data_IF_561661132271
#
_entry.id   IF_561661132271
#
_cell.length_a   1.000
_cell.length_b   1.000
_cell.length_c   1.000
_cell.angle_alpha   90.00
_cell.angle_beta   90.00
_cell.angle_gamma   90.00
#
_symmetry.space_group_name_H-M   'P 1'
#
loop_
_entity.id
_entity.type
_entity.pdbx_description
1 polymer ?
#
# COMPACT_ATOMS: atom_id res chain seq x y z
N UNK A 1 -12.09 -26.62 4.49
CA UNK A 1 -10.85 -26.08 4.67
C UNK A 1 -10.80 -24.78 5.74
N UNK A 2 -9.22 -24.93 6.36
CA UNK A 2 -9.01 -24.11 7.40
C UNK A 2 -8.92 -22.41 6.67
N UNK A 3 -9.81 -21.21 6.85
CA UNK A 3 -9.11 -20.11 6.24
C UNK A 3 -7.33 -19.49 6.59
N UNK A 4 -6.90 -20.10 7.59
CA UNK A 4 -5.67 -20.26 7.99
C UNK A 4 -4.73 -20.95 7.05
N UNK A 5 -5.25 -21.99 6.84
CA UNK A 5 -4.31 -22.56 5.97
C UNK A 5 -4.28 -22.07 4.18
N UNK A 6 -5.26 -21.77 4.02
CA UNK A 6 -5.55 -20.57 2.72
C UNK A 6 -4.67 -19.27 2.57
N UNK A 7 -4.63 -18.87 3.46
CA UNK A 7 -3.64 -18.01 3.60
C UNK A 7 -2.30 -18.30 3.76
N UNK A 8 -1.86 -19.58 4.45
CA UNK A 8 -0.65 -19.98 4.57
C UNK A 8 -0.09 -20.12 2.55
N UNK A 9 -1.05 -20.86 2.22
CA UNK A 9 -0.99 -21.57 0.85
C UNK A 9 -0.64 -20.25 -0.53
N UNK A 10 -1.57 -19.07 -0.15
CA UNK A 10 -1.35 -17.95 -1.04
C UNK A 10 0.18 -17.59 -0.19
N UNK A 11 0.30 -17.34 0.70
CA UNK A 11 1.96 -16.28 0.92
C UNK A 11 2.84 -17.33 0.28
N UNK A 12 2.53 -18.65 0.30
CA UNK A 12 3.75 -19.44 0.26
C UNK A 12 3.70 -19.63 -1.57
N UNK A 13 2.82 -19.58 -2.11
CA UNK A 13 2.65 -19.40 -3.32
C UNK A 13 3.17 -18.15 -4.37
N UNK A 14 2.61 -17.21 -3.75
CA UNK A 14 3.70 -15.51 -3.87
C UNK A 14 5.35 -15.70 -3.66
N UNK A 15 5.40 -15.76 -2.58
CA UNK A 15 7.05 -15.58 -2.78
C UNK A 15 8.11 -16.36 -3.33
N UNK A 16 8.09 -17.51 -3.78
CA UNK A 16 8.93 -18.32 -4.99
C UNK A 16 8.83 -16.60 -6.07
N UNK A 17 8.00 -16.40 -6.44
CA UNK A 17 8.33 -14.98 -7.67
C UNK A 17 9.34 -14.30 -7.51
N UNK A 18 9.81 -14.29 -6.20
CA UNK A 18 10.89 -13.34 -5.95
C UNK A 18 12.49 -13.81 -6.40
N UNK A 19 12.52 -15.46 -6.65
CA UNK A 19 13.71 -15.66 -6.55
C UNK A 19 13.88 -16.14 -8.14
N UNK A 20 12.84 -16.36 -9.15
CA UNK A 20 12.39 -16.94 -10.37
C UNK A 20 13.15 -16.27 -11.34
N UNK A 21 14.32 -16.86 -12.06
CA UNK A 21 15.18 -16.10 -13.04
C UNK A 21 14.34 -15.66 -13.92
N UNK A 22 13.45 -16.36 -14.68
CA UNK A 22 12.62 -15.68 -15.51
C UNK A 22 11.12 -15.31 -15.38
N UNK A 23 10.41 -14.73 -15.38
CA UNK A 23 8.59 -14.94 -15.28
C UNK A 23 8.23 -16.13 -16.18
N UNK A 24 7.13 -16.82 -15.74
CA UNK A 24 6.41 -17.79 -16.50
C UNK A 24 5.87 -16.95 -17.75
N UNK A 25 5.71 -17.99 -18.86
CA UNK A 25 5.15 -17.82 -20.03
C UNK A 25 3.73 -17.58 -19.93
N UNK A 26 2.79 -16.70 -20.57
CA UNK A 26 1.35 -16.87 -20.46
C UNK A 26 0.53 -18.42 -20.46
N UNK A 27 1.17 -19.10 -21.82
CA UNK A 27 0.88 -20.61 -21.75
C UNK A 27 1.56 -20.92 -20.28
N UNK A 28 2.68 -21.14 -19.71
CA UNK A 28 2.58 -21.70 -18.41
C UNK A 28 1.79 -21.18 -17.61
N UNK A 29 1.03 -20.05 -17.50
CA UNK A 29 0.23 -19.90 -16.24
C UNK A 29 -1.35 -20.39 -16.62
N UNK A 30 -1.49 -20.23 -18.35
CA UNK A 30 -2.54 -20.90 -18.35
C UNK A 30 -2.77 -22.58 -17.73
N UNK A 31 -1.56 -23.27 -18.16
CA UNK A 31 -1.46 -24.38 -17.87
C UNK A 31 -1.27 -24.86 -15.99
N UNK A 32 -0.98 -23.80 -15.16
CA UNK A 32 -1.06 -23.96 -14.23
C UNK A 32 -2.37 -23.56 -13.83
N UNK A 33 -2.95 -22.76 -14.36
CA UNK A 33 -4.49 -22.52 -13.62
C UNK A 33 -5.45 -23.71 -13.93
N UNK A 34 -4.73 -24.46 -14.98
CA UNK A 34 -6.02 -25.94 -15.82
C UNK A 34 -5.84 -26.84 -14.87
N UNK A 35 -4.58 -26.97 -14.56
CA UNK A 35 -3.74 -28.14 -13.23
C UNK A 35 -4.60 -27.58 -11.97
N UNK A 36 -4.16 -26.32 -11.30
CA UNK A 36 -4.91 -25.87 -10.51
C UNK A 36 -6.44 -25.69 -9.93
N UNK A 37 -7.38 -25.77 -10.95
CA UNK A 37 -8.53 -26.14 -11.32
C UNK A 37 -8.90 -27.36 -10.49
N UNK A 38 -8.34 -28.53 -11.76
CA UNK A 38 -8.55 -29.81 -12.02
C UNK A 38 -8.27 -30.40 -10.08
N UNK A 39 -7.32 -29.94 -9.89
CA UNK A 39 -6.34 -30.25 -7.82
C UNK A 39 -7.56 -29.94 -7.49
N UNK A 40 -8.04 -28.73 -7.47
CA UNK A 40 -8.95 -28.26 -6.30
C UNK A 40 -10.09 -28.76 -6.27
N UNK A 41 -10.92 -29.43 -7.40
CA UNK A 41 -11.86 -30.59 -7.54
C UNK A 41 -11.59 -31.95 -7.01
N UNK A 42 -10.73 -31.77 -7.23
CA UNK A 42 -10.49 -33.42 -6.35
C UNK A 42 -10.59 -33.16 -4.89
N UNK A 43 -11.51 -34.23 -4.19
CA UNK A 43 -11.94 -34.55 -2.56
C UNK A 43 -10.99 -34.52 -2.08
N UNK A 44 -9.55 -35.19 -1.86
CA UNK A 44 -8.33 -35.39 -1.30
C UNK A 44 -7.30 -34.13 -0.86
N UNK A 45 -7.63 -33.57 0.38
CA UNK A 45 -7.01 -32.34 1.05
C UNK A 45 -5.78 -31.94 0.74
N UNK A 46 -4.81 -32.89 0.47
CA UNK A 46 -3.59 -32.36 0.28
C UNK A 46 -3.99 -31.91 -1.34
N UNK A 47 -4.48 -33.09 -2.58
CA UNK A 47 -4.68 -32.10 -3.60
C UNK A 47 -5.45 -31.08 -3.95
N UNK A 48 -6.45 -30.76 -3.19
CA UNK A 48 -6.74 -29.25 -3.02
C UNK A 48 -6.04 -27.85 -2.46
N UNK A 49 -5.03 -28.38 -1.58
CA UNK A 49 -4.19 -27.17 -1.31
C UNK A 49 -3.26 -27.06 -1.84
N UNK A 50 -2.61 -27.92 -2.95
CA UNK A 50 -1.51 -27.76 -3.90
C UNK A 50 -2.29 -27.30 -5.05
N UNK A 51 -3.75 -27.61 -5.56
CA UNK A 51 -4.84 -26.68 -6.57
C UNK A 51 -4.49 -25.28 -6.06
N UNK A 52 -5.14 -24.59 -4.77
CA UNK A 52 -5.31 -23.57 -4.34
C UNK A 52 -4.01 -23.15 -4.53
N UNK A 53 -2.86 -23.41 -4.40
CA UNK A 53 -1.64 -22.80 -4.24
C UNK A 53 -0.95 -22.62 -5.66
N UNK A 54 -1.51 -23.85 -6.49
CA UNK A 54 -1.53 -23.49 -7.96
C UNK A 54 -2.03 -21.86 -8.64
N UNK A 55 -2.94 -21.89 -8.28
CA UNK A 55 -4.35 -20.77 -8.72
C UNK A 55 -3.36 -19.47 -7.88
N UNK A 56 -3.42 -19.35 -7.06
CA UNK A 56 -2.57 -18.22 -6.06
C UNK A 56 -1.06 -18.07 -6.93
N UNK A 57 -0.48 -19.18 -7.38
CA UNK A 57 1.03 -19.05 -8.13
C UNK A 57 0.45 -18.21 -9.24
N UNK A 58 -0.54 -18.54 -10.09
CA UNK A 58 -0.66 -17.89 -11.36
C UNK A 58 -1.13 -16.79 -11.09
N UNK A 59 -2.19 -16.33 -10.19
CA UNK A 59 -2.34 -15.16 -9.64
C UNK A 59 -1.24 -14.33 -9.78
N UNK A 60 -0.40 -14.74 -8.84
CA UNK A 60 1.06 -13.99 -8.77
C UNK A 60 1.57 -13.39 -10.08
N UNK A 61 1.94 -14.84 -10.41
CA UNK A 61 2.32 -14.67 -12.07
C UNK A 61 1.40 -13.94 -13.31
N UNK A 62 0.50 -13.66 -12.92
CA UNK A 62 -0.37 -12.62 -13.86
C UNK A 62 -0.04 -11.18 -13.99
N UNK A 63 -0.12 -10.72 -12.14
CA UNK A 63 0.35 -9.46 -12.19
C UNK A 63 1.50 -9.09 -12.28
N UNK A 64 2.19 -10.14 -12.07
CA UNK A 64 3.92 -9.63 -12.13
C UNK A 64 3.78 -9.81 -14.15
N UNK A 65 3.90 -10.51 -14.45
CA UNK A 65 3.45 -10.16 -16.22
C UNK A 65 2.33 -8.91 -17.04
N UNK A 66 1.55 -8.61 -15.96
CA UNK A 66 0.98 -7.45 -16.26
C UNK A 66 1.95 -5.85 -16.27
N UNK A 67 2.70 -6.09 -15.20
CA UNK A 67 3.43 -5.31 -14.71
C UNK A 67 5.03 -5.01 -15.86
N UNK A 68 5.41 -6.21 -15.75
CA UNK A 68 6.44 -6.07 -17.18
C UNK A 68 6.24 -6.14 -18.00
N UNK A 69 4.74 -6.18 -18.74
CA UNK A 69 4.98 -6.63 -20.01
C UNK A 69 5.05 -4.48 -20.44
N UNK A 70 4.63 -3.59 -19.91
CA UNK A 70 4.82 -2.55 -20.50
C UNK A 70 6.08 -2.22 -21.00
N UNK A 71 6.99 -2.05 -19.86
CA UNK A 71 7.96 -2.07 -19.87
C UNK A 71 8.94 -2.68 -21.29
N UNK A 72 8.32 -3.53 -21.55
CA UNK A 72 8.71 -4.50 -22.52
C UNK A 72 8.44 -3.69 -24.13
N UNK A 73 7.29 -3.57 -23.99
CA UNK A 73 6.24 -3.26 -25.09
C UNK A 73 6.23 -1.64 -25.21
N UNK A 74 6.44 -0.86 -24.75
CA UNK A 74 5.77 0.61 -24.41
C UNK A 74 6.50 1.34 -25.05
N UNK A 75 8.29 0.88 -25.05
CA UNK A 75 9.17 1.81 -24.84
C UNK A 75 9.83 1.50 -26.38
N UNK A 76 9.02 1.81 -27.65
CA UNK A 76 9.58 1.38 -29.25
C UNK A 76 8.79 3.08 -29.69
N UNK A 77 9.59 4.02 -29.17
CA UNK A 77 9.28 5.09 -30.01
C UNK A 77 8.31 6.21 -29.17
N UNK A 78 8.25 7.12 -29.70
CA UNK A 78 6.96 8.66 -29.48
C UNK A 78 5.58 7.58 -29.20
N UNK A 79 4.67 7.85 -28.80
CA UNK A 79 3.44 7.08 -28.72
C UNK A 79 2.29 7.95 -28.25
N UNK A 80 1.21 7.86 -28.72
CA UNK A 80 0.01 8.51 -28.53
C UNK A 80 -0.53 8.13 -27.23
N UNK A 81 -0.93 8.79 -26.35
CA UNK A 81 -1.27 8.55 -24.86
C UNK A 81 -2.16 8.99 -24.03
N UNK A 82 -3.61 8.97 -24.04
CA UNK A 82 -4.81 9.15 -23.24
C UNK A 82 -4.29 9.09 -21.81
N UNK A 83 -4.12 9.87 -20.95
CA UNK A 83 -3.86 9.77 -19.43
C UNK A 83 -4.32 10.44 -18.44
N UNK A 84 -4.64 10.30 -17.35
CA UNK A 84 -5.05 10.39 -16.25
C UNK A 84 -3.86 11.12 -14.74
N UNK A 85 -3.78 12.17 -14.60
CA UNK A 85 -3.05 12.65 -13.65
C UNK A 85 -3.34 11.94 -12.05
N UNK A 86 -2.53 11.62 -11.68
CA UNK A 86 -2.92 10.95 -10.04
C UNK A 86 -1.95 12.30 -9.38
N UNK A 87 -0.68 12.79 -9.49
CA UNK A 87 -0.34 13.95 -8.70
C UNK A 87 0.60 14.72 -9.75
N UNK A 88 1.10 15.74 -9.35
CA UNK A 88 1.69 16.91 -10.06
C UNK A 88 2.56 17.57 -8.85
N UNK A 89 3.59 17.36 -9.14
CA UNK A 89 4.74 17.76 -8.34
C UNK A 89 5.44 19.67 -8.83
N UNK A 90 5.64 20.27 -7.97
CA UNK A 90 6.70 21.24 -8.07
C UNK A 90 8.12 21.48 -9.35
N UNK A 91 8.17 19.90 -9.25
CA UNK A 91 9.57 19.73 -10.24
C UNK A 91 9.02 19.51 -11.73
N UNK A 92 8.30 20.10 -11.94
CA UNK A 92 7.60 19.37 -13.16
C UNK A 92 7.18 17.52 -13.77
N UNK A 93 7.46 17.15 -12.30
CA UNK A 93 7.24 16.16 -12.30
C UNK A 93 5.38 15.46 -12.10
N UNK A 94 4.94 14.89 -13.27
CA UNK A 94 3.91 14.14 -13.02
C UNK A 94 3.61 12.48 -12.95
N UNK A 95 2.78 12.49 -11.78
CA UNK A 95 2.47 10.88 -11.87
C UNK A 95 1.69 10.73 -12.84
N UNK A 96 1.49 9.84 -13.30
CA UNK A 96 -0.33 9.85 -14.16
C UNK A 96 -0.25 7.97 -14.39
N UNK A 97 -1.41 7.54 -15.39
CA UNK A 97 -1.21 6.31 -15.86
C UNK A 97 -2.13 6.39 -16.81
N UNK A 98 -1.52 5.53 -17.88
CA UNK A 98 -1.92 5.47 -18.54
C UNK A 98 -3.22 4.57 -18.86
N UNK A 99 -4.54 5.40 -19.63
CA UNK A 99 -5.56 4.50 -19.51
C UNK A 99 -5.78 4.18 -21.27
N UNK A 100 -5.50 4.58 -22.24
CA UNK A 100 -5.34 4.54 -23.56
C UNK A 100 -3.90 4.70 -24.26
N UNK A 101 -3.76 3.57 -25.01
CA UNK A 101 -2.57 3.86 -25.96
C UNK A 101 -2.82 4.10 -27.00
N UNK A 102 -2.53 4.53 -28.17
CA UNK A 102 -2.55 4.82 -29.91
C UNK A 102 -4.57 4.63 -30.04
N UNK A 103 -5.65 5.13 -29.09
CA UNK A 103 -7.02 4.89 -28.93
C UNK A 103 -7.09 3.58 -28.54
N UNK A 104 -6.26 2.31 -28.15
CA UNK A 104 -6.59 0.96 -27.68
C UNK A 104 -6.56 1.23 -26.19
N UNK A 105 -7.73 1.02 -25.41
CA UNK A 105 -7.99 1.25 -24.16
C UNK A 105 -6.46 0.04 -23.14
N UNK A 106 -6.21 0.36 -22.41
CA UNK A 106 -5.43 -0.09 -21.12
C UNK A 106 -5.86 -0.88 -20.16
N UNK A 107 -5.99 -2.29 -20.12
CA UNK A 107 -6.63 -2.82 -19.00
C UNK A 107 -5.88 -3.94 -18.27
N UNK A 108 -4.90 -3.73 -17.39
CA UNK A 108 -5.08 -2.89 -15.95
C UNK A 108 -4.28 -1.65 -16.96
N UNK A 109 -4.73 -0.59 -16.22
CA UNK A 109 -4.07 0.86 -16.45
C UNK A 109 -2.61 0.86 -16.32
N UNK A 110 -1.77 1.53 -16.95
CA UNK A 110 -0.21 1.62 -16.87
C UNK A 110 0.05 2.51 -16.26
N UNK A 111 1.07 2.73 -14.87
CA UNK A 111 1.40 3.81 -13.76
C UNK A 111 2.53 4.21 -14.96
N UNK A 112 2.58 5.66 -15.05
CA UNK A 112 4.14 6.52 -15.40
C UNK A 112 4.58 7.48 -14.63
N UNK A 113 6.02 7.95 -14.37
CA UNK A 113 6.25 9.05 -13.87
C UNK A 113 6.60 9.67 -15.13
N UNK A 114 6.00 11.02 -15.46
CA UNK A 114 6.47 12.14 -16.53
C UNK A 114 7.29 12.86 -16.40
N UNK A 115 8.33 13.49 -17.31
CA UNK A 115 9.16 14.82 -16.73
C UNK A 115 9.04 15.52 -17.75
N UNK A 116 8.72 17.05 -18.16
CA UNK A 116 8.45 17.54 -19.22
C UNK A 116 8.33 19.14 -18.79
N UNK A 117 7.80 20.32 -19.91
CA UNK A 117 7.43 21.28 -19.69
C UNK A 117 6.60 21.21 -19.05
N UNK A 118 5.83 22.43 -18.35
CA UNK A 118 4.65 22.88 -17.74
C UNK A 118 4.05 22.89 -18.51
N UNK A 119 3.04 22.46 -18.27
CA UNK A 119 1.28 21.82 -18.61
C UNK A 119 0.74 23.44 -19.40
N UNK A 120 0.26 23.51 -20.16
CA UNK A 120 -0.44 24.32 -20.94
C UNK A 120 -1.91 25.19 -19.36
N UNK A 121 -1.86 24.28 -18.75
CA UNK A 121 -2.75 24.85 -17.56
C UNK A 121 -2.28 23.88 -16.19
N UNK A 122 -2.78 24.08 -15.37
CA UNK A 122 -2.36 24.02 -14.21
C UNK A 122 -3.00 22.61 -13.97
N UNK A 123 -1.89 21.59 -13.35
CA UNK A 123 -2.18 20.05 -13.68
C UNK A 123 -2.62 19.80 -12.20
N UNK A 124 -3.84 18.86 -12.08
CA UNK A 124 -4.01 18.38 -10.88
C UNK A 124 -4.79 17.29 -10.96
N UNK A 125 -4.49 16.27 -9.83
CA UNK A 125 -4.95 14.81 -10.30
C UNK A 125 -6.42 14.55 -10.57
N UNK A 126 -6.58 13.57 -11.09
CA UNK A 126 -8.11 13.48 -12.06
C UNK A 126 -7.96 13.96 -12.98
N UNK A 127 -7.26 15.10 -13.76
CA UNK A 127 -7.52 15.00 -15.51
C UNK A 127 -6.86 14.62 -15.80
N UNK A 128 -7.85 14.34 -17.33
CA UNK A 128 -7.01 13.68 -18.61
C UNK A 128 -6.46 14.63 -19.39
N UNK A 129 -5.85 13.60 -19.80
CA UNK A 129 -4.74 14.47 -21.18
C UNK A 129 -4.50 13.88 -22.09
N UNK A 130 -4.51 14.22 -23.48
CA UNK A 130 -3.93 13.33 -24.69
C UNK A 130 -2.99 13.69 -24.72
N UNK A 131 -1.33 13.00 -24.77
CA UNK A 131 0.20 13.43 -24.89
C UNK A 131 1.14 12.26 -25.50
N UNK A 132 1.76 12.93 -26.32
CA UNK A 132 2.87 12.50 -27.10
C UNK A 132 3.91 12.11 -26.48
N UNK A 133 4.04 10.85 -26.03
CA UNK A 133 5.00 10.01 -24.75
C UNK A 133 6.12 9.59 -25.59
N UNK A 134 7.40 10.05 -25.26
CA UNK A 134 8.64 8.95 -25.48
C UNK A 134 8.79 8.07 -23.95
N UNK A 135 8.71 7.11 -24.13
CA UNK A 135 8.70 6.48 -22.70
C UNK A 135 9.83 4.98 -22.35
N UNK A 136 10.64 4.61 -21.19
CA UNK A 136 11.75 4.46 -21.23
C UNK A 136 11.01 3.56 -19.88
N UNK A 137 11.44 1.97 -19.82
CA UNK A 137 11.86 1.93 -17.90
C UNK A 137 12.16 2.05 -16.99
N UNK A 138 11.61 1.89 -15.93
CA UNK A 138 12.51 2.22 -14.73
C UNK A 138 13.82 1.51 -15.06
N UNK A 139 15.02 2.12 -14.49
CA UNK A 139 16.05 1.26 -14.63
C UNK A 139 16.84 1.78 -13.04
N UNK A 140 16.65 0.90 -12.48
CA UNK A 140 17.73 0.10 -11.10
C UNK A 140 19.51 0.89 -11.17
N UNK A 141 20.37 1.13 -10.84
CA UNK A 141 21.04 1.35 -10.74
C UNK A 141 22.01 0.11 -9.69
N UNK A 142 22.76 -1.13 -10.52
CA UNK A 142 22.83 -2.06 -9.77
C UNK A 142 24.89 -2.06 -8.91
N UNK A 143 24.35 -0.84 -7.25
CA UNK A 143 25.31 -0.75 -6.72
C UNK A 143 24.97 -1.72 -5.95
N UNK A 144 25.93 -1.96 -4.98
CA UNK A 144 26.09 -2.84 -4.04
C UNK A 144 26.14 -2.45 -2.64
N UNK A 145 24.60 -2.60 -2.18
CA UNK A 145 24.15 -1.68 -0.87
C UNK A 145 23.21 -0.32 -1.24
N UNK A 146 23.01 -0.19 -2.99
CA UNK A 146 22.37 0.78 -3.66
C UNK A 146 20.63 0.78 -3.35
N UNK A 147 19.90 1.95 -3.67
CA UNK A 147 18.84 1.83 -3.66
C UNK A 147 18.26 1.16 -5.12
N UNK A 148 17.51 -0.21 -5.34
CA UNK A 148 16.66 -0.48 -6.10
C UNK A 148 15.37 0.32 -6.52
N UNK A 149 16.00 0.84 -7.76
CA UNK A 149 14.91 1.83 -8.00
C UNK A 149 13.48 0.94 -9.06
N UNK A 150 13.90 0.13 -9.65
CA UNK A 150 13.24 -1.22 -10.59
C UNK A 150 12.16 -1.44 -9.72
N UNK A 151 12.96 -2.41 -8.82
CA UNK A 151 11.79 -3.20 -7.68
C UNK A 151 10.86 -1.80 -6.95
N UNK A 152 11.34 -0.87 -6.36
CA UNK A 152 10.24 -0.14 -5.87
C UNK A 152 9.42 0.61 -6.88
N UNK A 153 9.73 1.32 -8.26
CA UNK A 153 8.50 1.20 -9.03
C UNK A 153 7.82 0.30 -9.28
N UNK A 154 8.21 -1.09 -9.72
CA UNK A 154 7.31 -2.53 -9.56
C UNK A 154 6.31 -2.50 -8.33
N UNK A 155 6.87 -2.21 -7.32
CA UNK A 155 5.89 -2.01 -6.07
C UNK A 155 4.69 -0.69 -6.06
N UNK A 156 5.08 0.40 -6.58
CA UNK A 156 4.47 1.52 -6.81
C UNK A 156 3.81 1.57 -7.92
N UNK A 157 3.34 0.09 -9.05
CA UNK A 157 2.54 0.08 -10.07
C UNK A 157 3.41 1.09 -11.03
N UNK A 158 4.14 1.80 -11.11
CA UNK A 158 4.71 2.88 -11.82
C UNK A 158 6.53 2.07 -12.66
N UNK A 159 5.92 1.45 -13.53
CA UNK A 159 7.34 0.38 -14.39
C UNK A 159 7.57 1.62 -15.29
N UNK A 160 7.27 2.67 -15.39
CA UNK A 160 7.53 3.41 -16.36
C UNK A 160 8.02 4.58 -16.09
N UNK A 161 9.04 5.23 -16.97
CA UNK A 161 9.37 6.83 -16.74
C UNK A 161 9.04 7.43 -18.07
N UNK A 162 9.80 8.48 -18.38
CA UNK A 162 9.33 8.86 -19.53
C UNK A 162 8.95 10.96 -20.01
N UNK A 163 8.92 11.25 -21.10
CA UNK A 163 8.92 12.52 -21.42
C UNK A 163 7.71 12.71 -22.48
N UNK A 164 6.78 13.95 -21.94
CA UNK A 164 6.16 14.22 -23.55
C UNK A 164 6.26 15.36 -23.99
N UNK A 165 5.95 15.61 -25.34
CA UNK A 165 6.53 16.73 -26.36
C UNK A 165 5.41 17.37 -26.43
N UNK A 166 4.14 17.08 -26.53
CA UNK A 166 2.11 17.61 -27.04
C UNK A 166 1.80 17.33 -25.51
N UNK A 167 0.52 18.53 -25.30
CA UNK A 167 -0.76 17.89 -24.38
C UNK A 167 -1.18 18.87 -24.36
N UNK A 168 -2.51 18.13 -24.36
CA UNK A 168 -3.74 18.52 -25.21
C UNK A 168 -4.56 17.88 -23.96
N UNK A 169 -5.64 18.72 -23.13
CA UNK A 169 -6.41 18.92 -22.05
C UNK A 169 -8.01 17.68 -22.97
N UNK A 170 -8.00 16.60 -22.64
CA UNK A 170 -9.38 15.71 -22.82
C UNK A 170 -10.22 16.36 -21.82
N UNK A 171 -9.81 16.06 -19.93
CA UNK A 171 -11.28 16.40 -19.20
C UNK A 171 -10.14 17.23 -18.37
N UNK A 172 -10.55 18.36 -18.00
CA UNK A 172 -10.15 19.48 -17.14
C UNK A 172 -10.52 19.24 -16.16
N UNK A 173 -11.65 18.05 -15.47
CA UNK A 173 -12.10 18.36 -14.11
C UNK A 173 -11.06 17.61 -13.14
N UNK A 174 -10.58 18.50 -12.22
CA UNK A 174 -9.90 17.69 -10.90
C UNK A 174 -11.13 17.23 -10.32
N UNK A 175 -10.27 16.02 -9.50
CA UNK A 175 -11.17 14.89 -8.79
C UNK A 175 -11.43 15.83 -7.35
N UNK A 176 -12.54 15.04 -6.91
CA UNK A 176 -12.99 15.83 -4.96
C UNK A 176 -11.84 15.95 -4.40
N UNK A 177 -10.95 15.19 -4.42
CA UNK A 177 -9.61 14.98 -3.51
C UNK A 177 -8.67 15.88 -4.06
N UNK A 178 -8.39 16.77 -4.98
CA UNK A 178 -7.71 17.54 -5.78
C UNK A 178 -8.27 19.14 -5.14
N UNK A 179 -10.00 18.90 -5.38
CA UNK A 179 -10.43 20.48 -5.14
C UNK A 179 -10.18 20.78 -3.51
N UNK A 180 -10.57 19.44 -3.04
CA UNK A 180 -10.45 20.03 -1.00
C UNK A 180 -9.10 20.11 -1.11
N UNK A 181 -7.56 19.46 -1.70
CA UNK A 181 -6.51 20.04 -1.37
C UNK A 181 -5.88 21.41 -2.27
N UNK A 182 -6.99 21.89 -2.93
CA UNK A 182 -6.43 23.03 -3.95
C UNK A 182 -7.06 24.07 -2.86
N UNK A 183 -7.88 23.86 -2.04
CA UNK A 183 -8.56 25.06 -0.94
C UNK A 183 -7.86 24.98 0.26
N UNK A 184 -7.27 23.89 0.76
CA UNK A 184 -6.30 23.38 2.05
C UNK A 184 -4.97 24.34 1.53
N UNK A 185 -4.35 24.23 -0.03
CA UNK A 185 -3.03 24.54 0.25
C UNK A 185 -3.60 26.30 0.33
N UNK A 186 -4.45 26.44 -0.34
CA UNK A 186 -4.61 28.33 -0.09
C UNK A 186 -4.97 28.57 0.64
N UNK A 187 -5.53 28.02 1.80
CA UNK A 187 -5.65 28.84 3.42
C UNK A 187 -4.42 28.24 4.30
N UNK A 188 -3.60 27.51 3.78
CA UNK A 188 -2.44 27.05 4.27
C UNK A 188 -0.87 28.17 3.64
N UNK A 189 -1.22 28.63 2.61
CA UNK A 189 0.05 29.32 1.58
C UNK A 189 0.59 30.79 2.50
N UNK A 190 -0.43 30.82 3.89
CA UNK A 190 0.28 32.43 4.67
C UNK A 190 1.45 31.69 5.46
N UNK A 191 1.44 30.48 5.64
CA UNK A 191 1.66 29.70 6.82
C UNK A 191 3.41 29.14 6.26
N UNK A 192 4.62 29.22 6.82
CA UNK A 192 5.83 28.84 6.28
C UNK A 192 5.79 27.04 6.40
N UNK A 193 5.14 26.40 7.23
CA UNK A 193 4.75 25.00 7.68
C UNK A 193 3.61 24.46 6.73
N UNK A 194 3.04 25.30 6.20
CA UNK A 194 1.62 25.09 4.78
C UNK A 194 1.93 23.55 4.51
N UNK A 195 2.80 23.79 3.71
CA UNK A 195 3.60 22.47 2.98
C UNK A 195 4.01 21.06 3.67
N UNK A 196 4.15 21.40 5.17
CA UNK A 196 4.73 20.11 5.95
C UNK A 196 3.00 19.65 6.58
N UNK A 197 2.07 20.98 6.90
CA UNK A 197 1.39 20.75 7.44
C UNK A 197 0.41 19.32 6.45
N UNK A 198 0.30 20.02 5.30
CA UNK A 198 -0.09 19.21 4.27
C UNK A 198 0.66 17.87 4.15
N UNK A 199 1.75 17.58 3.97
CA UNK A 199 2.27 16.24 3.87
C UNK A 199 1.99 15.30 4.94
N UNK A 200 1.84 16.34 6.20
CA UNK A 200 1.52 14.86 7.58
C UNK A 200 -0.15 15.31 7.86
N UNK A 201 -0.72 16.01 7.16
CA UNK A 201 -1.64 15.34 7.46
C UNK A 201 -2.54 14.66 6.25
N UNK A 202 -2.13 15.05 5.07
CA UNK A 202 -3.11 14.51 3.67
C UNK A 202 -2.41 13.53 2.81
N UNK A 203 -0.87 13.58 3.11
CA UNK A 203 0.07 12.58 2.48
C UNK A 203 0.79 13.52 0.98
N UNK A 204 0.32 14.66 1.22
CA UNK A 204 1.00 15.15 -0.48
C UNK A 204 2.40 15.86 0.18
N UNK A 205 3.24 15.54 -0.62
CA UNK A 205 4.95 15.21 -0.20
C UNK A 205 5.11 16.18 -1.34
N UNK A 206 4.34 16.35 -2.10
CA UNK A 206 5.37 17.10 -3.64
C UNK A 206 5.88 18.54 -3.79
N UNK A 207 4.72 19.24 -2.76
CA UNK A 207 4.59 20.64 -2.74
C UNK A 207 5.89 20.98 -0.96
N UNK A 208 6.88 20.09 -0.89
CA UNK A 208 7.48 20.08 0.51
C UNK A 208 9.10 20.56 -0.57
N UNK A 209 9.63 21.38 -0.14
CA UNK A 209 11.01 21.57 -0.52
C UNK A 209 11.66 21.49 -0.15
N UNK A 210 12.97 20.78 -1.19
CA UNK A 210 14.37 20.13 -0.77
C UNK A 210 14.85 20.48 0.21
N UNK A 211 15.07 21.81 0.57
CA UNK A 211 15.39 22.10 2.01
C UNK A 211 15.06 21.27 2.95
N UNK A 212 13.45 21.28 3.25
CA UNK A 212 12.73 20.84 4.38
C UNK A 212 13.10 19.96 4.25
N UNK A 213 12.77 18.68 3.18
CA UNK A 213 13.51 16.97 2.94
C UNK A 213 14.72 16.67 3.74
N UNK A 214 15.64 17.71 3.31
CA UNK A 214 16.99 17.65 3.75
C UNK A 214 16.87 17.86 5.00
N UNK A 215 16.38 18.46 5.99
CA UNK A 215 16.27 19.00 6.94
C UNK A 215 15.41 17.66 8.11
N UNK A 216 14.37 17.39 7.37
CA UNK A 216 13.69 16.15 8.17
C UNK A 216 14.55 15.09 8.12
N UNK A 217 15.56 14.83 6.57
CA UNK A 217 16.59 13.58 7.04
C UNK A 217 17.66 13.65 7.74
N UNK A 218 17.71 14.72 8.20
CA UNK A 218 19.12 15.09 9.03
C UNK A 218 18.63 14.99 10.47
N UNK A 219 17.42 15.03 11.18
CA UNK A 219 16.84 15.46 12.38
C UNK A 219 15.79 13.82 12.76
N UNK A 220 16.04 13.17 11.23
CA UNK A 220 15.42 11.06 11.31
C UNK A 220 14.40 11.77 11.50
N UNK A 221 13.24 12.97 10.99
CA UNK A 221 11.80 13.15 11.22
C UNK A 221 11.26 12.29 9.28
N UNK A 222 12.51 12.04 8.46
CA UNK A 222 11.56 11.93 7.62
C UNK A 222 10.30 11.05 7.81
N UNK A 223 10.26 9.95 8.51
CA UNK A 223 9.45 8.75 8.44
C UNK A 223 8.14 9.39 8.81
N UNK A 224 7.84 10.97 9.33
CA UNK A 224 6.51 11.55 9.72
C UNK A 224 6.11 11.98 8.32
N UNK A 225 7.08 12.50 7.86
CA UNK A 225 5.98 13.08 6.10
C UNK A 225 5.16 11.58 5.10
N UNK A 226 5.48 10.80 5.99
CA UNK A 226 4.65 9.17 5.09
C UNK A 226 3.08 9.03 5.73
N UNK A 227 2.58 9.09 4.99
CA UNK A 227 1.45 8.14 6.02
C UNK A 227 1.49 6.92 6.27
N UNK A 228 1.74 6.81 7.52
CA UNK A 228 1.95 5.33 8.29
C UNK A 228 0.80 4.71 8.57
N UNK A 229 0.60 3.37 8.96
CA UNK A 229 -0.29 2.53 8.81
C UNK A 229 -0.65 3.00 10.33
N UNK A 230 0.21 3.50 11.22
CA UNK A 230 0.09 4.28 12.74
C UNK A 230 -1.11 5.40 12.67
N UNK A 231 -1.11 6.42 11.69
CA UNK A 231 -1.94 7.45 11.38
C UNK A 231 -3.59 7.46 11.09
N UNK A 232 -3.34 5.84 10.32
CA UNK A 232 -4.90 5.20 9.49
C UNK A 232 -5.48 4.56 10.89
N UNK A 233 -4.49 3.78 11.45
CA UNK A 233 -4.84 2.91 13.09
C UNK A 233 -5.80 4.12 13.76
N UNK A 234 -4.69 4.89 14.09
CA UNK A 234 -5.07 6.16 15.40
C UNK A 234 -6.40 6.65 15.15
N UNK A 235 -6.91 7.42 14.34
CA UNK A 235 -7.66 7.83 13.20
C UNK A 235 -9.18 6.70 12.95
N UNK A 236 -9.00 5.99 13.06
CA UNK A 236 -9.94 4.54 13.35
C UNK A 236 -10.28 4.44 14.79
N UNK A 237 -8.83 4.43 15.23
CA UNK A 237 -9.30 4.37 17.00
C UNK A 237 -10.08 5.54 17.75
N UNK A 238 -9.89 6.57 17.40
CA UNK A 238 -10.54 7.63 17.80
C UNK A 238 -12.04 7.65 17.13
N UNK A 239 -12.21 7.05 16.15
CA UNK A 239 -13.79 7.27 16.00
C UNK A 239 -13.99 6.02 16.67
N UNK A 240 -13.98 5.04 16.69
CA UNK A 240 -13.72 4.19 17.73
C UNK A 240 -14.22 4.25 18.93
N UNK A 241 -13.76 5.07 19.69
CA UNK A 241 -13.94 5.53 21.03
C UNK A 241 -14.76 6.56 21.09
N UNK A 242 -14.99 7.66 20.17
CA UNK A 242 -16.40 8.55 20.14
C UNK A 242 -17.39 7.61 19.68
N UNK A 243 -17.55 6.79 19.15
CA UNK A 243 -19.07 5.67 18.82
C UNK A 243 -19.45 5.27 20.03
N UNK A 244 -18.16 4.24 20.75
CA UNK A 244 -17.96 3.79 21.87
C UNK A 244 -18.87 4.73 23.44
N UNK A 245 -17.89 5.92 23.10
CA UNK A 245 -18.28 6.88 24.07
C UNK A 245 -20.06 7.52 23.45
N UNK A 246 -20.28 7.99 22.83
CA UNK A 246 -21.41 8.17 22.09
C UNK A 246 -22.88 6.64 22.84
N UNK A 247 -22.30 5.85 22.96
CA UNK A 247 -23.53 4.61 23.45
C UNK A 247 -23.57 4.31 24.79
N UNK A 248 -22.56 5.26 25.88
CA UNK A 248 -23.23 5.47 26.86
C UNK A 248 -24.26 6.44 26.98
N UNK A 249 -24.84 7.13 26.35
CA UNK A 249 -25.89 8.04 26.11
C UNK A 249 -26.89 6.94 26.09
N UNK A 250 -26.85 6.11 24.76
CA UNK A 250 -27.81 6.10 23.65
C UNK A 250 -28.78 4.65 24.48
N UNK A 251 -29.68 4.32 24.86
CA UNK A 251 -30.56 3.13 25.47
C UNK A 251 -29.67 1.95 24.50
N UNK A 252 -30.11 1.15 25.99
CA UNK A 252 -29.22 -0.32 25.20
C UNK A 252 -29.97 -0.97 24.30
N UNK A 253 -30.81 -0.92 24.26
CA UNK A 253 -31.31 -1.79 23.03
C UNK A 253 -31.03 -1.36 21.58
N UNK A 254 -29.94 0.21 21.27
CA UNK A 254 -29.41 0.15 20.59
C UNK A 254 -27.72 0.14 20.13
N UNK A 255 -27.41 -0.31 21.76
CA UNK A 255 -25.73 -0.73 21.70
C UNK A 255 -25.65 -1.69 21.16
N UNK A 256 -24.62 -1.78 20.41
CA UNK A 256 -23.86 -3.54 19.44
C UNK A 256 -22.77 -2.99 19.79
N UNK A 257 -22.11 -4.21 19.98
CA UNK A 257 -20.74 -3.94 20.24
C UNK A 257 -19.93 -3.86 17.97
N UNK A 258 -20.64 -4.20 17.67
CA UNK A 258 -19.97 -4.20 15.82
C UNK A 258 -20.10 -2.88 15.22
N UNK A 259 -20.67 -2.09 16.18
CA UNK A 259 -20.81 -0.29 15.10
C UNK A 259 -19.76 0.72 15.43
N UNK A 260 -18.95 0.37 16.79
CA UNK A 260 -17.87 1.46 16.78
C UNK A 260 -16.40 0.57 16.06
N UNK A 261 -17.21 -0.75 15.34
CA UNK A 261 -15.66 -1.57 15.23
C UNK A 261 -15.84 -0.92 13.53
N UNK A 262 -17.39 -1.25 13.25
CA UNK A 262 -17.46 -0.98 11.32
C UNK A 262 -17.62 0.67 11.85
N UNK A 263 -17.73 1.18 12.28
CA UNK A 263 -17.46 2.83 12.08
C UNK A 263 -15.68 3.41 12.13
N UNK A 264 -15.02 2.95 12.49
CA UNK A 264 -13.84 3.21 12.61
C UNK A 264 -13.12 2.55 11.69
N UNK A 265 -13.00 1.35 10.96
CA UNK A 265 -13.17 0.85 9.86
C UNK A 265 -13.04 1.53 8.42
N UNK A 266 -14.64 2.27 8.18
CA UNK A 266 -15.34 3.09 7.50
C UNK A 266 -14.74 4.21 7.50
N UNK A 267 -14.51 4.80 8.79
CA UNK A 267 -13.56 6.13 8.53
C UNK A 267 -12.22 6.05 8.40
N UNK A 268 -11.17 4.90 8.66
CA UNK A 268 -9.86 4.26 8.19
C UNK A 268 -9.80 4.21 6.61
N UNK A 269 -10.77 3.72 5.93
CA UNK A 269 -11.01 3.97 4.95
C UNK A 269 -10.68 4.85 4.23
N UNK A 270 -12.42 5.80 4.72
CA UNK A 270 -12.50 7.35 4.20
C UNK A 270 -11.16 7.85 4.49
N UNK A 271 -10.58 7.99 5.21
CA UNK A 271 -9.11 8.68 5.86
C UNK A 271 -7.97 8.48 4.73
N UNK A 272 -8.07 7.30 4.33
CA UNK A 272 -6.44 6.47 3.52
C UNK A 272 -7.14 7.29 2.07
N UNK A 273 -8.54 7.25 1.57
CA UNK A 273 -8.71 7.74 0.46
C UNK A 273 -8.58 8.88 0.39
N UNK A 274 -8.72 9.82 1.24
CA UNK A 274 -8.72 11.45 1.66
C UNK A 274 -6.74 11.67 1.15
N UNK A 275 -5.80 10.59 2.04
CA UNK A 275 -4.41 10.61 2.04
C UNK A 275 -4.02 10.34 0.39
N UNK A 276 -4.74 9.48 -0.38
CA UNK A 276 -4.25 9.69 -1.64
C UNK A 276 -4.17 8.05 -1.67
N UNK A 277 -4.14 7.23 -1.27
CA UNK A 277 -4.55 5.62 -1.10
C UNK A 277 -2.67 5.04 -1.24
N UNK A 278 -1.97 5.78 -0.61
CA UNK A 278 -0.49 5.31 -0.55
C UNK A 278 -0.21 3.96 -0.29
N UNK A 279 0.73 3.28 -0.75
CA UNK A 279 0.64 1.70 -0.53
C UNK A 279 0.49 1.18 1.35
N UNK A 280 1.25 2.11 1.76
CA UNK A 280 1.43 1.70 3.23
C UNK A 280 0.28 1.80 4.00
N UNK A 281 -1.01 3.36 3.39
CA UNK A 281 -2.67 3.40 4.03
C UNK A 281 -3.22 2.16 3.37
N UNK A 282 -3.59 1.57 1.91
CA UNK A 282 -4.25 0.81 1.66
C UNK A 282 -3.97 -0.70 2.16
N UNK A 283 -2.44 -1.04 2.79
CA UNK A 283 -2.20 -2.76 3.42
C UNK A 283 -3.01 -1.89 4.53
N UNK A 284 -2.87 -1.17 5.34
CA UNK A 284 -3.74 -0.56 6.92
C UNK A 284 -4.66 -0.99 6.81
N UNK A 285 -5.81 -0.20 5.57
CA UNK A 285 -7.57 -0.62 5.64
C UNK A 285 -7.97 -2.29 5.05
N UNK A 286 -6.47 -2.32 4.62
CA UNK A 286 -6.69 -4.12 4.06
C UNK A 286 -6.54 -5.13 5.41
N UNK A 287 -5.55 -4.83 5.93
CA UNK A 287 -5.79 -5.53 7.20
C UNK A 287 -6.33 -5.22 8.33
N UNK A 288 -7.05 -3.98 8.51
CA UNK A 288 -8.08 -3.58 9.17
C UNK A 288 -9.70 -4.16 9.11
N UNK A 289 -9.61 -4.41 7.68
CA UNK A 289 -10.86 -5.21 7.16
C UNK A 289 -10.92 -6.44 7.29
N UNK A 290 -9.76 -7.23 7.17
CA UNK A 290 -9.72 -8.60 7.83
C UNK A 290 -9.47 -8.83 8.89
N UNK A 291 -8.92 -8.10 10.03
CA UNK A 291 -9.35 -7.82 11.47
C UNK A 291 -10.37 -7.93 11.57
N UNK A 292 -11.06 -7.20 11.08
CA UNK A 292 -12.77 -6.92 11.32
C UNK A 292 -13.78 -8.24 10.78
N UNK A 293 -13.60 -8.65 9.76
CA UNK A 293 -14.48 -9.45 9.80
C UNK A 293 -13.88 -10.89 9.93
N UNK A 294 -12.67 -11.06 10.81
CA UNK A 294 -12.22 -12.39 11.78
C UNK A 294 -13.27 -12.14 12.96
N UNK A 295 -13.22 -10.69 13.45
CA UNK A 295 -14.32 -10.54 14.77
C UNK A 295 -15.72 -10.68 14.87
N UNK A 296 -15.58 -10.32 13.40
CA UNK A 296 -16.90 -10.58 13.00
C UNK A 296 -17.63 -11.84 13.54
N UNK A 297 -16.68 -12.58 12.34
CA UNK A 297 -17.44 -14.20 12.53
C UNK A 297 -17.27 -14.73 13.71
N UNK A 298 -17.22 -13.94 15.24
CA UNK A 298 -17.27 -14.58 15.77
C UNK A 298 -16.69 -16.08 16.42
N UNK A 299 -15.60 -15.80 16.00
CA UNK A 299 -14.84 -16.84 16.36
C UNK A 299 -13.67 -16.50 17.10
N UNK A 300 -12.60 -17.29 18.04
CA UNK A 300 -11.80 -17.04 18.60
C UNK A 300 -10.34 -17.54 17.69
N UNK A 301 -9.59 -16.56 17.21
CA UNK A 301 -8.16 -16.66 16.22
C UNK A 301 -7.30 -15.83 17.03
N UNK A 302 -6.05 -17.65 16.88
CA UNK A 302 -4.83 -17.02 17.11
C UNK A 302 -3.79 -15.72 16.74
N UNK A 303 -2.91 -15.07 17.18
CA UNK A 303 -2.43 -14.16 16.84
C UNK A 303 -1.69 -14.14 15.46
N UNK A 304 -0.88 -15.45 15.16
CA UNK A 304 -0.55 -16.00 14.07
C UNK A 304 -1.42 -15.84 13.05
N UNK A 305 -2.56 -16.67 13.49
CA UNK A 305 -3.63 -17.01 12.18
C UNK A 305 -4.44 -15.45 11.66
N UNK A 306 -4.35 -14.79 12.38
CA UNK A 306 -4.60 -12.96 12.01
C UNK A 306 -3.42 -12.74 11.36
N UNK A 307 -2.25 -12.88 11.37
CA UNK A 307 -0.96 -12.49 10.89
C UNK A 307 -0.71 -12.76 9.65
N UNK A 308 -1.39 -14.29 9.63
CA UNK A 308 -1.21 -14.69 8.20
C UNK A 308 -2.55 -14.11 7.75
N UNK A 309 -3.51 -14.17 7.85
CA UNK A 309 -4.87 -13.64 7.24
C UNK A 309 -4.38 -12.39 6.61
N UNK A 310 -4.03 -11.75 7.62
CA UNK A 310 -3.55 -10.16 7.09
C UNK A 310 -2.58 -10.26 5.91
N UNK A 311 -1.74 -10.63 5.81
CA UNK A 311 -0.59 -10.55 4.79
C UNK A 311 -1.14 -10.93 3.16
N UNK A 312 -2.18 -12.01 4.04
CA UNK A 312 -2.63 -13.42 2.44
C UNK A 312 -3.49 -11.48 1.98
N UNK A 313 -4.48 -11.64 2.82
CA UNK A 313 -5.57 -10.33 2.16
C UNK A 313 -4.65 -9.23 1.18
N UNK A 314 -3.77 -8.46 2.26
CA UNK A 314 -2.63 -7.65 1.34
C UNK A 314 -2.46 -7.93 -0.05
N UNK A 315 -1.82 -9.53 -0.22
CA UNK A 315 -1.23 -10.08 -1.08
C UNK A 315 -2.07 -10.67 -2.47
N UNK A 316 -3.36 -10.73 -1.72
CA UNK A 316 -4.54 -10.71 -3.05
C UNK A 316 -5.02 -9.85 -3.60
N UNK A 317 -4.92 -8.77 -2.82
CA UNK A 317 -5.41 -7.19 -3.34
C UNK A 317 -4.11 -6.93 -4.22
N UNK A 318 -3.06 -7.05 -3.94
CA UNK A 318 -1.41 -6.58 -4.46
C UNK A 318 -0.61 -7.76 -4.62
N UNK A 319 -0.56 -8.56 -5.47
CA UNK A 319 0.85 -9.33 -5.43
C UNK A 319 2.28 -8.62 -5.69
N UNK A 320 2.21 -7.74 -5.99
CA UNK A 320 3.46 -6.85 -6.32
C UNK A 320 3.62 -6.26 -5.14
N UNK A 321 3.03 -6.41 -4.01
CA UNK A 321 3.18 -5.38 -3.00
C UNK A 321 4.61 -6.67 -2.33
N UNK A 322 4.96 -7.48 -2.48
CA UNK A 322 5.57 -8.85 -2.13
C UNK A 322 7.02 -8.05 -2.46
N UNK A 323 7.20 -7.43 -3.26
CA UNK A 323 8.37 -6.48 -3.64
C UNK A 323 8.87 -5.39 -3.04
N UNK A 324 7.93 -4.83 -2.00
CA UNK A 324 7.74 -3.57 -1.17
C UNK A 324 8.60 -4.20 0.06
N UNK A 325 9.85 -3.70 0.46
CA UNK A 325 10.42 -3.67 1.45
C UNK A 325 9.35 -2.64 2.61
N UNK A 326 8.86 -2.02 2.54
CA UNK A 326 7.89 -1.70 3.33
C UNK A 326 7.04 -2.61 3.99
N UNK A 327 6.10 -3.63 3.02
CA UNK A 327 5.31 -4.70 3.59
C UNK A 327 6.58 -5.61 4.32
N UNK A 328 7.64 -5.95 4.16
CA UNK A 328 8.22 -6.87 4.72
C UNK A 328 8.58 -6.43 5.96
N UNK A 329 9.17 -5.29 6.22
CA UNK A 329 9.29 -4.83 7.40
C UNK A 329 8.24 -5.07 8.77
N UNK A 330 7.29 -4.37 7.74
CA UNK A 330 5.89 -4.21 8.69
C UNK A 330 5.31 -5.60 8.80
N UNK A 331 5.57 -6.49 8.69
CA UNK A 331 4.83 -8.13 8.61
C UNK A 331 5.90 -9.10 9.56
N UNK A 332 7.07 -8.29 9.29
CA UNK A 332 8.19 -8.92 10.31
C UNK A 332 8.38 -8.37 11.64
N UNK A 333 7.87 -6.75 11.69
CA UNK A 333 7.60 -6.33 12.96
C UNK A 333 6.45 -6.47 13.33
N UNK A 334 5.31 -6.90 13.36
CA UNK A 334 4.54 -7.89 13.94
C UNK A 334 4.53 -9.15 14.16
N UNK A 335 5.44 -10.00 13.12
CA UNK A 335 5.84 -11.20 13.40
C UNK A 335 6.24 -11.29 15.02
N UNK A 336 7.77 -10.68 15.26
CA UNK A 336 8.70 -10.05 16.07
C UNK A 336 7.71 -9.58 17.62
N UNK A 337 6.73 -9.08 17.08
CA UNK A 337 5.91 -8.57 18.20
C UNK A 337 5.40 -9.60 19.15
N UNK A 338 4.60 -10.44 17.99
CA UNK A 338 3.44 -11.51 18.41
C UNK A 338 4.67 -12.68 18.95
N UNK A 339 5.82 -12.85 18.66
CA UNK A 339 7.06 -13.60 19.04
C UNK A 339 7.49 -13.47 20.92
N UNK A 340 8.10 -11.80 20.66
CA UNK A 340 8.35 -11.35 21.84
C UNK A 340 7.22 -11.08 23.07
N UNK A 341 5.83 -11.02 22.61
CA UNK A 341 4.70 -11.17 23.30
C UNK A 341 4.74 -12.70 24.09
N UNK A 342 5.26 -13.73 23.57
CA UNK A 342 4.80 -15.13 23.52
C UNK A 342 6.29 -15.52 24.43
N UNK A 343 7.07 -14.93 24.52
CA UNK A 343 7.96 -15.41 25.06
C UNK A 343 8.71 -14.59 26.29
N UNK A 344 8.88 -13.21 26.19
CA UNK A 344 9.12 -12.47 27.09
C UNK A 344 7.53 -12.19 28.24
N UNK A 345 7.08 -12.53 29.12
CA UNK A 345 5.98 -12.18 29.87
C UNK A 345 5.97 -10.77 30.25
N UNK A 346 4.97 -10.33 29.97
CA UNK A 346 4.82 -8.90 29.98
C UNK A 346 5.10 -8.95 32.49
N UNK A 347 5.78 -7.65 32.46
CA UNK A 347 5.90 -7.71 33.70
C UNK A 347 4.90 -7.31 34.68
N UNK A 348 4.31 -8.28 35.58
CA UNK A 348 3.34 -7.55 36.82
C UNK A 348 3.72 -6.94 37.51
N UNK A 349 3.32 -5.39 37.36
CA UNK A 349 4.09 -4.36 38.45
C UNK A 349 2.27 -4.04 38.49
N UNK A 350 2.32 -4.40 39.99
CA UNK A 350 1.69 -3.81 41.25
C UNK A 350 1.88 -1.91 41.29
N UNK A 351 1.09 -1.28 40.68
CA UNK A 351 1.49 0.48 41.15
C UNK A 351 0.24 1.30 39.83
N UNK A 352 0.26 2.79 39.88
CA UNK A 352 -0.19 3.48 39.15
C UNK A 352 -0.22 3.12 37.90
N UNK A 353 -1.69 3.67 36.56
CA UNK A 353 -1.40 2.94 35.54
C UNK A 353 -0.69 3.40 34.88
N UNK A 354 -0.04 4.34 34.98
CA UNK A 354 0.93 5.53 34.13
C UNK A 354 2.54 4.76 34.65
N UNK A 355 2.51 4.06 35.53
CA UNK A 355 3.70 3.19 35.33
C UNK A 355 3.82 2.16 34.95
N UNK A 356 2.41 1.37 34.87
CA UNK A 356 2.29 0.34 33.87
C UNK A 356 2.38 0.62 32.21
N UNK A 357 1.78 1.90 32.10
CA UNK A 357 1.54 1.85 30.79
C UNK A 357 3.59 2.58 30.19
N UNK A 358 4.30 3.48 31.05
CA UNK A 358 5.00 3.41 30.45
C UNK A 358 6.35 2.16 30.88
N UNK A 359 6.44 1.11 31.45
CA UNK A 359 7.31 -0.26 31.74
C UNK A 359 6.14 -1.06 30.24
N UNK A 360 5.18 -1.09 29.89
CA UNK A 360 5.01 -1.53 29.06
C UNK A 360 5.33 -0.70 27.52
N UNK A 361 5.54 -0.07 27.70
CA UNK A 361 5.64 0.88 26.49
C UNK A 361 7.67 0.27 26.21
N UNK A 362 8.24 0.54 27.21
CA UNK A 362 9.93 0.20 27.15
C UNK A 362 9.86 -1.28 27.01
N UNK A 363 8.85 -2.05 27.73
CA UNK A 363 9.06 -3.60 27.23
C UNK A 363 9.12 -4.15 25.67
N UNK A 364 7.77 -3.37 24.92
CA UNK A 364 7.49 -3.24 23.98
C UNK A 364 8.64 -2.84 22.80
N UNK A 365 9.26 -1.38 23.48
CA UNK A 365 10.15 -0.65 22.64
C UNK A 365 11.68 -1.90 22.51
N UNK A 366 12.31 -2.49 23.60
CA UNK A 366 12.84 -3.55 24.04
C UNK A 366 12.87 -4.19 22.72
N UNK A 367 11.88 -5.45 22.76
CA UNK A 367 11.61 -5.97 22.14
C UNK A 367 11.44 -5.94 20.49
N UNK A 368 11.41 -4.66 20.01
CA UNK A 368 11.57 -3.79 18.78
C UNK A 368 13.01 -4.06 18.45
N UNK A 369 13.44 -2.99 19.68
CA UNK A 369 15.41 -2.63 19.45
C UNK A 369 16.11 -3.93 18.86
N UNK A 370 15.78 -5.24 20.15
CA UNK A 370 16.93 -6.40 19.88
C UNK A 370 16.07 -7.09 18.77
N UNK A 371 14.93 -7.24 18.50
CA UNK A 371 14.77 -8.18 17.28
C UNK A 371 14.47 -7.48 15.79
N UNK A 372 14.21 -6.25 15.87
CA UNK A 372 14.80 -5.40 14.50
C UNK A 372 15.24 -5.26 14.17
N UNK A 373 16.22 -4.27 14.80
CA UNK A 373 17.06 -3.62 14.37
C UNK A 373 18.55 -4.53 13.92
N UNK A 374 18.73 -5.98 14.16
CA UNK A 374 19.59 -6.93 13.24
C UNK A 374 19.32 -6.82 11.56
N UNK A 375 17.39 -6.85 11.79
CA UNK A 375 17.38 -7.30 10.35
C UNK A 375 17.16 -5.41 9.23
N UNK A 376 17.60 -4.60 9.89
CA UNK A 376 17.31 -3.18 9.37
C UNK A 376 19.01 -2.53 9.38
N UNK A 377 19.61 -3.36 9.74
CA UNK A 377 21.15 -2.92 9.30
C UNK A 377 21.97 -3.99 8.31
N UNK A 378 20.79 -5.26 8.07
CA UNK A 378 21.38 -6.15 6.67
C UNK A 378 20.85 -5.37 5.72
#
# INVERSE_FOLDING_TARGET
MCLSTLATCLILAILPLLWLPALPTLPVIQATIVAGVLLALIRHQIARYLGFWLLFFAWGGLAALSAVWPMQYLTTGPQKAELEILAAGSDRMYQARIIRLNGRAMLPAVGVTLYGNALPQPGCAGQRWKMTLSLRPVHGQLNEGGFDAQRYALAQHQPLTGRFTAAEVVDARCSLRARYLATLTARLSSYTWGPVLLGLGMGERLAVTPEIKNLMRETGTSHLMAISGLHIALAASVIWLLVRGIQFVIPARWVGWRAPLVAGFCFAAFYAWLTGMQPPALRTVVSLGACLALQLSGRLWSPWQVWRVCIAAILLVDPMAVLSHSLLLSAFAVAVLIFWYQWVPKPRLSGPWAVRAMVNLLHLQLGMLLLLLPVQVM
#
